data_IF_005807710927
#
_entry.id   IF_005807710927
#
_cell.length_a   1.000
_cell.length_b   1.000
_cell.length_c   1.000
_cell.angle_alpha   90.00
_cell.angle_beta   90.00
_cell.angle_gamma   90.00
#
_symmetry.space_group_name_H-M   'P 1'
#
loop_
_entity.id
_entity.type
_entity.pdbx_description
1 polymer ?
#
# COMPACT_ATOMS: atom_id res chain seq x y z
N UNK A 1 -10.87 -4.88 7.84
CA UNK A 1 -10.27 -5.17 6.56
C UNK A 1 -11.55 -4.54 5.62
N UNK A 2 -11.17 -3.43 4.75
CA UNK A 2 -12.70 -2.22 4.47
C UNK A 2 -12.88 -3.26 3.04
N UNK A 3 -14.72 -3.26 3.36
CA UNK A 3 -15.27 -4.39 2.33
C UNK A 3 -15.52 -3.44 1.19
N UNK A 4 -16.11 -3.72 0.23
CA UNK A 4 -17.00 -3.33 -0.68
C UNK A 4 -18.64 -3.74 -0.47
N UNK A 5 -19.21 -2.56 -0.81
CA UNK A 5 -21.01 -2.82 -0.87
C UNK A 5 -21.07 -3.65 -1.97
N UNK A 6 -21.49 -4.80 -1.82
CA UNK A 6 -22.52 -5.53 -2.72
C UNK A 6 -23.51 -5.16 -3.10
N UNK A 7 -23.99 -4.86 -4.44
CA UNK A 7 -24.68 -4.74 -4.91
C UNK A 7 -25.72 -3.74 -4.98
N UNK A 8 -24.90 -2.55 -4.63
CA UNK A 8 -24.76 -0.97 -4.37
C UNK A 8 -25.85 -0.35 -6.17
N UNK A 9 -26.63 0.51 -5.40
CA UNK A 9 -27.55 1.26 -6.63
C UNK A 9 -26.70 2.16 -7.25
N UNK A 10 -26.83 1.67 -8.58
CA UNK A 10 -26.20 2.77 -9.72
C UNK A 10 -26.18 4.50 -8.95
N UNK A 11 -25.06 5.05 -9.35
CA UNK A 11 -25.67 6.79 -8.77
C UNK A 11 -25.12 6.70 -7.24
N UNK A 12 -25.33 5.94 -6.40
CA UNK A 12 -24.73 5.72 -5.34
C UNK A 12 -23.39 6.48 -5.02
N UNK A 13 -23.31 7.02 -3.50
CA UNK A 13 -21.99 6.79 -2.52
C UNK A 13 -21.44 5.95 -2.37
N UNK A 14 -22.33 4.62 -2.32
CA UNK A 14 -21.84 3.69 -1.88
C UNK A 14 -21.35 2.87 -3.12
N UNK A 15 -21.92 2.81 -4.13
CA UNK A 15 -21.65 2.80 -5.75
C UNK A 15 -19.88 3.17 -6.07
N UNK A 16 -19.79 4.76 -5.81
CA UNK A 16 -18.93 5.49 -6.13
C UNK A 16 -17.50 5.06 -5.31
N UNK A 17 -17.58 4.13 -4.09
CA UNK A 17 -16.59 3.86 -3.30
C UNK A 17 -16.38 2.47 -3.33
N UNK A 18 -17.65 1.69 -3.85
CA UNK A 18 -17.35 0.41 -4.08
C UNK A 18 -15.93 0.46 -5.20
N UNK A 19 -16.71 1.49 -6.30
CA UNK A 19 -15.86 1.05 -7.85
C UNK A 19 -14.57 1.41 -7.11
N UNK A 20 -14.39 2.73 -6.78
CA UNK A 20 -12.66 3.39 -6.23
C UNK A 20 -11.76 2.05 -5.02
N UNK A 21 -12.76 1.52 -4.06
CA UNK A 21 -12.24 0.72 -3.61
C UNK A 21 -11.83 -0.36 -4.55
N UNK A 22 -12.07 -1.05 -5.40
CA UNK A 22 -11.69 -2.59 -5.83
C UNK A 22 -10.60 -2.33 -7.27
N UNK A 23 -10.58 -0.78 -7.77
CA UNK A 23 -9.78 0.07 -8.44
C UNK A 23 -8.59 -0.10 -8.15
N UNK A 24 -8.31 0.53 -6.42
CA UNK A 24 -7.18 0.19 -5.30
C UNK A 24 -6.53 -0.64 -4.93
N UNK A 25 -7.63 -1.78 -4.89
CA UNK A 25 -7.36 -3.40 -4.55
C UNK A 25 -6.70 -3.40 -5.09
N UNK A 26 -7.03 -3.70 -6.82
CA UNK A 26 -6.69 -4.49 -8.17
C UNK A 26 -5.40 -3.55 -7.97
N UNK A 27 -5.02 -2.65 -8.13
CA UNK A 27 -3.31 -2.06 -7.79
C UNK A 27 -2.52 -2.20 -6.94
N UNK A 28 -3.15 -2.45 -6.00
CA UNK A 28 -2.19 -2.80 -4.33
C UNK A 28 -2.06 -4.17 -4.70
N UNK A 29 -2.78 -5.38 -5.34
CA UNK A 29 -3.05 -6.76 -5.48
C UNK A 29 -1.56 -6.93 -6.79
N UNK A 30 -1.43 -5.84 -7.69
CA UNK A 30 -0.89 -6.21 -9.07
C UNK A 30 0.35 -5.44 -8.33
N UNK A 31 0.73 -4.40 -7.98
CA UNK A 31 1.95 -4.05 -6.97
C UNK A 31 2.71 -5.26 -6.35
N UNK A 32 1.82 -5.95 -5.36
CA UNK A 32 2.32 -7.03 -4.37
C UNK A 32 2.95 -8.23 -4.95
N UNK A 33 2.19 -8.45 -6.68
CA UNK A 33 2.32 -9.46 -7.17
C UNK A 33 3.77 -9.58 -7.88
N UNK A 34 3.92 -8.38 -8.31
CA UNK A 34 4.98 -7.98 -8.85
C UNK A 34 6.17 -7.76 -7.73
N UNK A 35 6.39 -7.47 -6.47
CA UNK A 35 7.30 -7.42 -5.35
C UNK A 35 7.41 -8.39 -4.82
N UNK A 36 7.08 -9.68 -5.04
CA UNK A 36 6.98 -11.12 -4.62
C UNK A 36 7.37 -12.10 -5.89
N UNK A 37 7.16 -11.52 -6.45
CA UNK A 37 7.93 -12.17 -8.07
C UNK A 37 8.94 -11.85 -8.36
N UNK A 38 9.84 -10.36 -7.71
CA UNK A 38 11.26 -10.16 -8.20
C UNK A 38 11.94 -10.60 -6.69
N UNK A 39 11.37 -10.54 -5.60
CA UNK A 39 11.86 -10.66 -4.14
C UNK A 39 11.78 -11.64 -3.81
N UNK A 40 12.25 -12.65 -3.28
CA UNK A 40 12.53 -13.69 -2.52
C UNK A 40 12.07 -13.71 -1.08
N UNK A 41 12.55 -12.91 -0.56
CA UNK A 41 11.96 -12.31 0.53
C UNK A 41 10.47 -12.25 1.17
N UNK A 42 9.64 -11.82 -0.18
CA UNK A 42 8.23 -11.86 -0.10
C UNK A 42 7.84 -12.66 -0.85
N UNK A 43 8.49 -14.45 -0.77
CA UNK A 43 7.44 -15.36 -1.30
C UNK A 43 6.35 -15.94 -0.42
N UNK A 44 5.89 -16.18 -0.51
CA UNK A 44 4.86 -17.03 0.50
C UNK A 44 4.98 -18.45 1.08
N UNK A 45 6.00 -19.06 0.75
CA UNK A 45 7.20 -20.38 1.01
C UNK A 45 7.29 -19.95 2.46
N UNK A 46 7.50 -18.82 2.80
CA UNK A 46 8.28 -17.83 3.87
C UNK A 46 6.88 -17.31 4.15
N UNK A 47 6.42 -18.02 5.33
CA UNK A 47 5.16 -16.67 6.15
C UNK A 47 6.32 -16.10 6.55
N UNK A 48 5.79 -14.61 6.97
CA UNK A 48 6.90 -13.73 6.93
C UNK A 48 6.93 -13.44 8.15
N UNK A 49 7.29 -14.31 9.42
CA UNK A 49 7.95 -14.42 10.43
C UNK A 49 8.14 -13.58 11.41
N UNK A 50 7.50 -11.95 11.14
CA UNK A 50 8.36 -10.84 11.30
C UNK A 50 6.84 -10.28 12.04
N UNK A 51 6.95 -9.70 12.75
CA UNK A 51 6.46 -8.77 13.50
C UNK A 51 5.80 -7.74 12.82
N UNK A 52 4.27 -7.45 12.80
CA UNK A 52 3.79 -6.02 11.45
C UNK A 52 5.02 -5.00 11.17
N UNK A 53 5.35 -4.85 12.39
CA UNK A 53 6.16 -3.35 11.67
C UNK A 53 7.80 -3.81 11.61
N UNK A 54 8.29 -4.84 11.69
CA UNK A 54 9.60 -5.05 10.94
C UNK A 54 9.52 -6.10 9.71
N UNK A 55 7.56 -6.64 9.26
CA UNK A 55 7.34 -6.91 8.23
C UNK A 55 7.60 -5.10 7.17
N UNK A 56 6.84 -4.63 7.85
CA UNK A 56 6.35 -2.96 6.75
C UNK A 56 7.80 -2.72 6.44
N UNK A 57 8.62 -2.30 7.36
CA UNK A 57 10.05 -1.63 6.70
C UNK A 57 10.90 -3.13 5.56
N UNK A 58 10.67 -4.20 5.63
CA UNK A 58 11.05 -5.11 4.40
C UNK A 58 10.45 -4.73 3.39
N UNK A 59 9.10 -4.72 3.62
CA UNK A 59 8.19 -4.57 2.08
C UNK A 59 8.62 -3.21 1.58
N UNK A 60 8.63 -1.68 2.65
CA UNK A 60 8.81 -0.44 2.21
C UNK A 60 10.59 -0.31 1.52
N UNK A 61 11.46 -1.21 1.97
CA UNK A 61 13.43 -1.35 1.63
C UNK A 61 12.84 -1.97 0.12
N UNK A 62 11.81 -3.05 -0.64
CA UNK A 62 11.49 -4.00 -1.43
C UNK A 62 11.24 -2.78 -2.43
N UNK A 63 9.92 -2.33 -2.08
CA UNK A 63 9.55 -0.96 -2.60
C UNK A 63 10.20 0.01 -3.22
N UNK A 64 11.17 0.73 -2.63
CA UNK A 64 12.13 1.42 -2.76
C UNK A 64 13.46 0.96 -3.80
N UNK A 65 13.97 0.21 -3.51
CA UNK A 65 14.75 -0.93 -4.51
C UNK A 65 14.22 -1.27 -5.75
N UNK A 66 13.37 -1.59 -5.64
CA UNK A 66 12.00 -1.49 -7.26
C UNK A 66 12.07 -0.31 -7.55
N UNK A 67 11.80 0.61 -7.32
CA UNK A 67 11.90 1.68 -8.30
C UNK A 67 13.20 2.53 -8.08
N UNK A 68 14.29 2.32 -7.81
CA UNK A 68 15.16 2.62 -7.87
C UNK A 68 16.02 1.82 -9.04
N UNK A 69 15.72 0.11 -8.68
CA UNK A 69 16.06 -0.41 -10.39
C UNK A 69 15.01 -0.19 -11.42
N UNK A 70 14.01 0.16 -11.18
CA UNK A 70 13.11 0.61 -12.24
C UNK A 70 13.89 2.00 -13.10
N UNK A 71 14.03 3.15 -11.97
CA UNK A 71 14.88 4.08 -12.52
C UNK A 71 16.56 3.82 -13.66
N UNK A 72 17.14 3.09 -12.73
CA UNK A 72 18.46 2.68 -12.67
C UNK A 72 18.06 1.67 -14.48
N UNK A 73 17.21 1.37 -14.48
CA UNK A 73 16.94 0.63 -15.83
C UNK A 73 16.60 1.45 -17.15
N UNK A 74 15.36 2.47 -17.08
CA UNK A 74 15.03 3.51 -17.21
C UNK A 74 15.68 4.56 -17.69
N UNK A 75 16.88 5.03 -17.09
CA UNK A 75 17.87 5.82 -17.04
C UNK A 75 19.16 4.99 -17.39
N UNK A 76 19.35 3.56 -17.88
CA UNK A 76 20.12 3.05 -18.52
C UNK A 76 19.87 3.65 -19.93
N UNK A 77 18.88 3.86 -20.57
CA UNK A 77 17.96 4.42 -21.72
C UNK A 77 18.38 5.94 -21.40
N UNK A 78 18.24 6.15 -20.45
CA UNK A 78 18.09 7.87 -20.78
C UNK A 78 18.87 8.21 -19.40
N UNK A 79 20.40 8.72 -19.62
CA UNK A 79 21.36 8.91 -18.85
C UNK A 79 21.19 9.92 -17.96
N UNK A 80 20.75 9.94 -16.82
CA UNK A 80 20.59 11.60 -15.57
C UNK A 80 21.41 10.87 -14.34
N UNK A 81 22.07 11.38 -13.76
CA UNK A 81 22.87 11.04 -12.22
C UNK A 81 21.86 11.09 -11.21
N UNK A 82 21.47 10.03 -10.54
CA UNK A 82 20.42 9.78 -9.77
C UNK A 82 21.14 10.70 -8.17
N UNK A 83 20.50 11.69 -7.75
CA UNK A 83 21.35 12.06 -6.30
C UNK A 83 21.03 11.39 -5.36
N UNK A 84 22.38 11.82 -4.39
CA UNK A 84 22.63 10.76 -3.94
C UNK A 84 21.40 10.73 -2.28
N UNK A 85 20.84 10.05 -2.50
CA UNK A 85 20.19 9.63 -1.32
C UNK A 85 20.60 9.25 0.39
N UNK A 86 20.47 10.51 0.67
CA UNK A 86 21.25 10.16 2.25
C UNK A 86 19.85 9.40 2.90
N UNK A 87 20.35 8.48 3.38
CA UNK A 87 19.14 7.55 4.63
C UNK A 87 18.96 8.28 5.91
N UNK A 88 18.34 9.17 5.43
CA UNK A 88 17.94 9.42 7.21
C UNK A 88 17.34 8.30 7.97
N UNK A 89 18.42 8.44 8.76
CA UNK A 89 18.09 6.86 9.85
C UNK A 89 17.15 7.32 10.71
N UNK A 90 16.96 8.75 11.01
CA UNK A 90 15.42 9.08 11.87
C UNK A 90 13.92 9.32 11.31
N UNK A 91 14.25 8.94 9.90
CA UNK A 91 12.81 8.31 9.05
C UNK A 91 12.91 6.72 9.50
N UNK A 92 13.65 6.25 9.53
CA UNK A 92 13.75 4.80 9.93
C UNK A 92 13.17 4.62 11.30
N UNK A 93 13.63 5.25 12.32
CA UNK A 93 14.05 5.08 13.84
C UNK A 93 12.60 6.14 14.08
N UNK A 94 11.91 7.01 13.27
CA UNK A 94 10.74 7.62 13.89
C UNK A 94 9.60 6.65 13.11
N UNK A 95 9.52 5.11 13.61
CA UNK A 95 8.85 3.97 13.59
C UNK A 95 8.01 4.68 15.24
N UNK A 96 7.54 5.85 14.75
CA UNK A 96 5.89 5.89 15.57
C UNK A 96 5.49 5.49 14.31
N UNK A 97 5.14 4.65 14.19
CA UNK A 97 4.64 3.74 13.35
C UNK A 97 2.94 4.04 13.15
N UNK A 98 2.65 5.35 12.64
CA UNK A 98 1.44 5.77 13.17
C UNK A 98 0.49 4.84 13.90
N UNK A 99 -0.01 5.08 15.01
CA UNK A 99 -0.51 4.46 15.75
C UNK A 99 -1.81 5.58 15.66
N UNK A 100 -2.65 5.07 14.52
CA UNK A 100 -3.77 4.56 14.66
C UNK A 100 -4.08 3.64 15.66
N UNK A 101 -4.98 4.68 16.83
CA UNK A 101 -5.46 3.74 18.02
C UNK A 101 -6.88 3.40 17.10
N UNK A 102 -6.91 2.33 16.30
CA UNK A 102 -7.90 1.23 15.94
C UNK A 102 -8.86 1.71 17.65
N UNK A 103 -9.59 2.27 18.14
CA UNK A 103 -10.63 1.80 18.85
C UNK A 103 -11.18 0.62 18.01
N UNK A 104 -11.52 -0.46 18.25
CA UNK A 104 -12.28 -1.28 17.21
C UNK A 104 -13.70 -0.75 16.95
N UNK A 105 -13.42 -0.20 16.17
CA UNK A 105 -14.91 0.35 15.09
C UNK A 105 -14.63 -0.71 14.58
N UNK A 106 -16.14 -1.48 13.88
CA UNK A 106 -16.53 -2.50 13.27
C UNK A 106 -15.80 -1.70 11.78
N UNK A 107 -15.10 -2.85 10.95
CA UNK A 107 -14.79 -2.49 9.62
C UNK A 107 -15.93 -1.54 8.91
N UNK A 108 -17.14 -2.74 9.12
CA UNK A 108 -18.26 -1.58 8.67
C UNK A 108 -18.72 0.06 8.47
N UNK A 109 -18.65 -0.07 9.62
CA UNK A 109 -18.86 1.33 10.46
C UNK A 109 -17.35 2.13 10.52
N UNK A 110 -16.39 2.06 10.06
CA UNK A 110 -15.20 2.72 9.31
C UNK A 110 -15.71 2.99 7.85
N UNK A 111 -15.82 1.91 6.95
CA UNK A 111 -16.21 1.86 5.83
C UNK A 111 -17.52 3.00 5.51
N UNK A 112 -18.19 2.59 6.33
CA UNK A 112 -19.97 3.76 5.95
C UNK A 112 -19.31 5.41 6.75
N UNK A 113 -18.86 5.44 7.56
CA UNK A 113 -17.98 6.61 7.71
C UNK A 113 -17.34 7.55 6.40
N UNK A 114 -16.51 6.34 5.83
CA UNK A 114 -15.62 6.90 4.70
C UNK A 114 -16.60 6.99 3.63
N UNK A 115 -17.64 6.58 3.21
CA UNK A 115 -18.66 6.47 2.28
C UNK A 115 -19.06 7.75 2.48
N UNK A 116 -19.99 8.64 3.69
CA UNK A 116 -20.59 9.17 4.29
C UNK A 116 -19.67 10.66 4.25
N UNK A 117 -18.27 10.60 4.30
CA UNK A 117 -17.88 11.72 4.54
C UNK A 117 -16.92 12.13 2.85
N UNK A 118 -16.67 11.22 2.49
CA UNK A 118 -15.92 11.48 0.94
C UNK A 118 -17.10 11.03 -0.35
N UNK A 119 -17.98 10.25 -0.30
CA UNK A 119 -18.45 9.81 -1.38
C UNK A 119 -20.27 10.44 -1.52
N UNK A 120 -20.50 11.58 -0.36
CA UNK A 120 -21.67 12.17 -0.86
C UNK A 120 -21.51 13.15 -1.33
N UNK A 121 -21.20 13.39 -2.79
CA UNK A 121 -20.73 13.75 -3.66
C UNK A 121 -21.69 14.23 -4.57
#
# INVERSE_FOLDING_TARGET
MLIPVLNALLDTAEERYTRRHCQVRNRIERLFGVLKACWRCLRKDRILHYQPEPASIIIYTCAILHNLLLDRYVNKIIRVPLPDIEMNEELLNNGNGMRIGIQDVDGRSMRDLIINTYFNI
#
